data_IF_921084024405
#
_entry.id   IF_921084024405
#
_cell.length_a   1.000
_cell.length_b   1.000
_cell.length_c   1.000
_cell.angle_alpha   90.00
_cell.angle_beta   90.00
_cell.angle_gamma   90.00
#
_symmetry.space_group_name_H-M   'P 1'
#
loop_
_entity.id
_entity.type
_entity.pdbx_description
1 polymer ?
#
# COMPACT_ATOMS: atom_id res chain seq x y z
N UNK A 1 -21.23 4.30 17.11
CA UNK A 1 -20.81 2.75 17.75
C UNK A 1 -20.70 2.16 16.34
N UNK A 2 -19.46 2.22 15.44
CA UNK A 2 -19.93 1.40 14.20
C UNK A 2 -19.98 -0.24 14.38
N UNK A 3 -21.42 -0.44 14.13
CA UNK A 3 -21.34 -2.19 14.13
C UNK A 3 -20.83 -2.83 12.50
N UNK A 4 -20.17 -3.77 12.70
CA UNK A 4 -18.97 -4.39 11.95
C UNK A 4 -19.72 -5.49 11.79
N UNK A 5 -21.19 -5.79 12.36
CA UNK A 5 -21.92 -7.04 11.65
C UNK A 5 -22.55 -6.67 10.13
N UNK A 6 -22.51 -7.93 9.20
CA UNK A 6 -23.81 -8.04 8.05
C UNK A 6 -22.91 -7.05 7.05
N UNK A 7 -21.42 -6.99 6.68
CA UNK A 7 -20.75 -6.45 5.84
C UNK A 7 -20.88 -7.29 4.40
N UNK A 8 -22.16 -7.60 4.03
CA UNK A 8 -21.94 -9.13 3.44
C UNK A 8 -22.48 -7.67 1.43
N UNK A 9 -22.17 -6.70 1.89
CA UNK A 9 -22.60 -5.74 0.16
C UNK A 9 -20.72 -5.07 -0.13
N UNK A 10 -19.80 -5.36 0.82
CA UNK A 10 -18.50 -4.82 1.41
C UNK A 10 -17.53 -5.60 0.32
N UNK A 11 -17.01 -5.29 -0.62
CA UNK A 11 -15.69 -5.93 -1.43
C UNK A 11 -14.24 -5.36 -0.65
N UNK A 12 -13.63 -6.04 -0.14
CA UNK A 12 -12.39 -5.81 0.35
C UNK A 12 -11.26 -5.19 -1.31
N UNK A 13 -10.93 -3.79 -1.41
CA UNK A 13 -9.76 -3.76 -2.23
C UNK A 13 -8.49 -3.71 -2.22
N UNK A 14 -8.41 -3.19 -1.10
CA UNK A 14 -7.29 -3.20 -0.43
C UNK A 14 -7.14 -3.08 1.21
N UNK A 15 -6.13 -3.68 1.93
CA UNK A 15 -5.73 -3.48 3.24
C UNK A 15 -4.48 -2.99 3.90
N UNK A 16 -4.08 -2.13 4.63
CA UNK A 16 -2.46 -2.22 4.94
C UNK A 16 -2.47 -1.38 6.38
N UNK A 17 -1.61 -1.39 6.94
CA UNK A 17 -0.95 -0.45 8.07
C UNK A 17 0.16 0.41 7.98
N UNK A 18 -0.53 1.42 8.65
CA UNK A 18 0.57 3.33 8.69
C UNK A 18 0.86 2.61 10.38
N UNK A 19 2.15 2.59 10.60
CA UNK A 19 3.09 3.34 11.49
C UNK A 19 3.92 4.55 11.68
N UNK A 20 3.37 5.37 11.13
CA UNK A 20 4.06 6.66 11.24
C UNK A 20 3.86 7.19 12.40
N UNK A 21 3.13 6.53 13.25
CA UNK A 21 2.74 6.88 14.90
C UNK A 21 3.08 5.24 15.18
N UNK A 22 4.30 5.52 15.95
CA UNK A 22 4.51 3.50 16.58
C UNK A 22 3.72 3.34 17.74
N UNK A 23 2.98 4.28 17.91
CA UNK A 23 2.26 4.42 19.41
C UNK A 23 0.54 4.31 19.18
N UNK A 24 0.53 4.76 17.94
CA UNK A 24 -1.09 4.39 17.38
C UNK A 24 -0.59 4.50 15.87
N UNK A 25 -0.77 2.68 15.88
CA UNK A 25 -0.48 2.23 14.42
C UNK A 25 -2.03 2.16 14.10
N UNK A 26 -2.68 2.56 12.40
CA UNK A 26 -3.55 2.49 12.11
C UNK A 26 -3.98 1.77 10.95
N UNK A 27 -4.27 0.71 10.97
CA UNK A 27 -5.43 -0.27 9.75
C UNK A 27 -6.01 0.10 8.52
N UNK A 28 -5.55 0.54 7.62
CA UNK A 28 -6.89 1.22 6.54
C UNK A 28 -7.42 -0.06 5.63
N UNK A 29 -8.76 -0.13 5.75
CA UNK A 29 -9.24 -0.91 4.30
C UNK A 29 -9.97 -0.09 3.65
N UNK A 30 -9.84 -0.53 2.46
CA UNK A 30 -10.89 0.15 0.98
C UNK A 30 -11.66 -1.32 0.86
N UNK A 31 -12.67 -0.45 0.52
CA UNK A 31 -13.89 -1.10 0.22
C UNK A 31 -14.61 -0.84 -0.93
N UNK A 32 -15.14 -1.30 -1.58
CA UNK A 32 -16.14 -1.59 -2.71
C UNK A 32 -17.85 -1.62 -1.83
N UNK A 33 -18.56 -0.55 -1.51
CA UNK A 33 -20.03 -1.28 -1.78
C UNK A 33 -20.55 -1.64 -2.48
N UNK A 34 -21.01 -2.43 -2.79
CA UNK A 34 -21.49 -2.81 -3.86
C UNK A 34 -23.30 -2.78 -4.03
N UNK A 35 -23.96 -2.12 -2.40
CA UNK A 35 -24.68 -1.71 -2.83
C UNK A 35 -25.12 -0.08 -3.25
N UNK A 36 -24.34 0.68 -2.63
CA UNK A 36 -24.35 1.99 -2.97
C UNK A 36 -23.49 2.03 -4.25
N UNK A 37 -22.19 1.44 -4.53
CA UNK A 37 -21.76 1.80 -5.76
C UNK A 37 -20.61 2.73 -5.31
N UNK A 38 -19.61 3.09 -4.36
CA UNK A 38 -19.43 3.74 -3.65
C UNK A 38 -17.79 3.53 -2.91
N UNK A 39 -16.82 3.56 -3.20
CA UNK A 39 -15.45 3.31 -2.44
C UNK A 39 -15.38 3.81 -0.92
N UNK A 40 -15.60 2.88 -0.22
CA UNK A 40 -15.22 3.92 1.66
C UNK A 40 -13.82 3.00 2.10
N UNK A 41 -13.36 4.36 2.83
CA UNK A 41 -12.31 4.08 3.64
C UNK A 41 -12.45 3.80 4.94
N UNK A 42 -12.18 2.84 5.56
CA UNK A 42 -11.86 2.16 7.11
C UNK A 42 -10.50 2.66 7.79
N UNK A 43 -10.88 3.76 8.90
CA UNK A 43 -9.35 4.10 9.73
C UNK A 43 -9.90 3.12 10.56
N UNK A 44 -8.95 2.08 11.17
CA UNK A 44 -9.52 1.20 12.39
C UNK A 44 -7.77 1.35 13.14
N UNK A 45 -8.20 1.58 14.51
CA UNK A 45 -6.81 0.89 15.87
C UNK A 45 -7.11 0.13 15.71
N UNK A 46 -6.09 -1.59 15.86
CA UNK A 46 -6.13 -2.67 16.08
C UNK A 46 -5.31 -2.17 17.36
N UNK A 47 -5.92 -2.82 18.32
CA UNK A 47 -5.58 -2.98 19.71
C UNK A 47 -4.96 -5.01 19.95
N UNK A 48 -4.50 -5.46 21.09
CA UNK A 48 -4.24 -6.71 20.99
C UNK A 48 -5.50 -7.95 21.45
N UNK A 49 -6.35 -7.13 21.64
CA UNK A 49 -7.86 -8.38 22.41
C UNK A 49 -9.02 -7.62 20.93
N UNK A 50 -9.22 -6.41 20.18
CA UNK A 50 -10.04 -5.70 19.86
C UNK A 50 -9.60 -5.01 18.90
N UNK A 51 -10.13 -4.71 17.51
CA UNK A 51 -10.01 -3.26 16.83
C UNK A 51 -11.67 -2.95 16.95
N UNK A 52 -11.09 -1.27 16.81
CA UNK A 52 -11.72 -0.37 16.84
C UNK A 52 -12.28 0.52 15.62
N UNK A 53 -13.28 0.32 14.84
CA UNK A 53 -13.57 1.26 13.69
C UNK A 53 -13.67 3.01 14.01
N UNK A 54 -12.56 3.86 13.89
CA UNK A 54 -12.35 4.70 14.50
C UNK A 54 -13.01 6.07 13.48
N UNK A 55 -13.21 5.78 12.13
CA UNK A 55 -13.31 6.41 11.08
C UNK A 55 -14.22 5.55 10.08
N UNK A 56 -14.73 5.77 8.95
CA UNK A 56 -15.30 5.44 7.46
C UNK A 56 -15.79 6.48 6.84
N UNK A 57 -15.50 6.64 6.01
CA UNK A 57 -15.13 8.27 4.95
C UNK A 57 -15.57 7.56 2.97
N UNK A 58 -16.28 8.27 3.23
CA UNK A 58 -16.66 7.90 1.44
C UNK A 58 -15.36 8.87 1.07
N UNK A 59 -15.16 7.85 -0.23
CA UNK A 59 -14.49 8.38 -0.74
C UNK A 59 -14.57 9.32 -1.81
N UNK A 60 -14.05 10.40 -2.70
CA UNK A 60 -14.63 11.47 -3.21
C UNK A 60 -14.55 10.65 -4.83
N UNK A 61 -15.97 10.12 -5.62
CA UNK A 61 -15.76 8.81 -6.91
C UNK A 61 -14.66 9.88 -7.76
N UNK A 62 -14.52 10.98 -7.72
CA UNK A 62 -13.86 11.82 -8.56
C UNK A 62 -12.23 12.05 -8.64
N UNK A 63 -12.18 11.61 -7.55
CA UNK A 63 -10.42 11.32 -6.51
C UNK A 63 -9.50 10.41 -7.80
N UNK A 64 -8.86 10.36 -7.95
CA UNK A 64 -7.61 9.57 -8.71
C UNK A 64 -7.85 8.10 -7.68
N UNK A 65 -7.51 8.63 -6.43
CA UNK A 65 -7.78 6.87 -5.59
C UNK A 65 -8.56 6.53 -5.93
N UNK A 66 -10.10 6.94 -5.76
CA UNK A 66 -11.40 6.29 -6.44
C UNK A 66 -11.40 5.42 -7.41
N UNK A 67 -10.77 6.22 -8.50
CA UNK A 67 -10.56 5.65 -9.97
C UNK A 67 -9.20 4.91 -10.47
N UNK A 68 -8.75 4.42 -8.88
CA UNK A 68 -7.30 3.45 -9.18
C UNK A 68 -7.69 1.84 -9.25
N UNK A 69 -6.75 1.60 -10.24
CA UNK A 69 -6.21 0.15 -10.62
C UNK A 69 -5.45 -0.77 -9.43
N UNK A 70 -4.99 0.09 -8.49
CA UNK A 70 -3.97 -0.44 -7.88
C UNK A 70 -3.96 0.38 -6.64
N UNK A 71 -3.50 0.00 -4.99
CA UNK A 71 -3.42 0.48 -4.23
C UNK A 71 -2.16 -0.06 -3.28
N UNK A 72 -1.59 1.18 -2.37
CA UNK A 72 -0.88 0.97 -1.59
C UNK A 72 -0.81 1.88 -0.39
N UNK A 73 -0.17 1.29 0.55
CA UNK A 73 -0.11 2.33 2.08
C UNK A 73 1.24 2.66 2.26
N UNK A 74 1.58 3.84 2.48
CA UNK A 74 2.97 4.09 3.38
C UNK A 74 2.88 3.82 4.60
N UNK A 75 3.88 3.00 5.06
CA UNK A 75 3.98 2.27 6.27
C UNK A 75 4.27 3.33 7.39
N UNK A 76 5.69 3.99 6.71
CA UNK A 76 6.27 4.53 7.69
C UNK A 76 6.41 6.11 7.49
N UNK A 77 6.90 6.16 6.65
CA UNK A 77 7.25 7.74 6.12
C UNK A 77 6.39 8.85 6.28
N UNK A 78 4.97 8.67 6.10
CA UNK A 78 3.61 9.34 6.05
C UNK A 78 2.43 9.05 6.22
N UNK A 79 1.17 9.44 6.83
CA UNK A 79 -0.07 8.87 6.85
C UNK A 79 -1.16 9.05 5.35
N UNK A 80 -0.57 8.62 4.45
CA UNK A 80 -0.47 8.68 3.18
C UNK A 80 -1.04 7.00 2.41
N UNK A 81 -2.24 7.04 1.82
CA UNK A 81 -2.24 5.81 0.40
C UNK A 81 -1.28 5.74 -0.74
N UNK A 82 -1.24 5.23 -1.72
CA UNK A 82 -0.96 5.52 -2.85
C UNK A 82 -1.78 4.89 -3.83
N UNK A 83 -2.12 5.06 -4.85
CA UNK A 83 -2.60 4.75 -6.04
C UNK A 83 -2.34 4.95 -7.28
N UNK A 84 -2.61 4.12 -8.24
CA UNK A 84 -2.52 3.79 -9.72
C UNK A 84 -3.80 4.00 -10.51
N UNK A 85 -3.89 5.06 -10.95
CA UNK A 85 -4.83 5.80 -11.90
C UNK A 85 -3.89 6.59 -13.49
N UNK A 86 -4.95 5.84 -14.24
CA UNK A 86 -3.97 6.05 -15.62
C UNK A 86 -2.46 6.01 -15.62
N UNK A 87 -2.10 5.01 -15.71
CA UNK A 87 -0.34 4.63 -15.50
C UNK A 87 0.43 5.68 -14.99
N UNK A 88 -0.23 6.74 -13.84
CA UNK A 88 0.59 7.64 -12.62
C UNK A 88 0.16 6.65 -11.52
N UNK A 89 1.03 7.20 -10.97
CA UNK A 89 1.22 7.61 -8.60
C UNK A 89 0.72 8.29 -8.11
N UNK A 90 -0.45 8.64 -7.77
CA UNK A 90 -0.78 9.20 -6.51
C UNK A 90 -0.77 9.65 -4.80
N UNK A 91 -0.52 9.90 -4.35
CA UNK A 91 -0.30 9.81 -2.82
C UNK A 91 -1.67 10.29 -2.77
N UNK A 92 -2.39 9.94 -1.56
CA UNK A 92 -3.90 10.40 -1.53
C UNK A 92 -3.73 10.08 0.43
N UNK A 93 -4.17 11.62 1.23
CA UNK A 93 -3.98 11.92 2.42
C UNK A 93 -5.13 10.59 3.03
N UNK A 94 -4.52 10.27 4.11
CA UNK A 94 -5.19 8.98 4.80
C UNK A 94 -5.78 10.33 6.25
N UNK A 95 -5.07 11.42 6.17
CA UNK A 95 -5.69 12.20 7.53
C UNK A 95 -6.92 12.55 7.22
N UNK A 96 -6.96 14.00 7.85
CA UNK A 96 -8.34 14.55 7.91
C UNK A 96 -9.35 15.44 6.61
N UNK A 97 -7.73 15.80 5.70
CA UNK A 97 -7.95 15.97 4.68
C UNK A 97 -7.58 15.23 3.20
N UNK A 98 -9.17 14.84 2.48
CA UNK A 98 -8.66 13.97 1.78
C UNK A 98 -7.95 14.57 0.22
N UNK A 99 -6.98 14.90 0.55
CA UNK A 99 -6.18 15.32 -0.65
C UNK A 99 -5.13 14.39 -1.68
N UNK A 100 -5.06 14.66 -2.60
CA UNK A 100 -4.06 13.92 -3.83
C UNK A 100 -3.32 14.99 -4.15
N UNK A 101 -1.95 14.26 -4.70
CA UNK A 101 -1.30 14.59 -5.70
C UNK A 101 0.07 13.54 -6.25
N UNK A 102 -0.48 13.86 -7.65
CA UNK A 102 0.65 13.29 -8.30
C UNK A 102 2.32 13.33 -8.14
N UNK A 103 2.48 12.10 -7.80
CA UNK A 103 4.03 11.61 -7.60
C UNK A 103 5.11 11.11 -8.83
N UNK A 104 6.32 11.50 -8.89
CA UNK A 104 7.42 11.48 -9.96
C UNK A 104 8.13 10.31 -9.64
N UNK A 105 8.54 10.08 -10.02
CA UNK A 105 9.31 8.19 -10.47
C UNK A 105 10.47 8.92 -11.56
N UNK A 106 11.92 9.32 -10.82
CA UNK A 106 12.75 9.39 -11.80
C UNK A 106 13.33 7.84 -11.95
N UNK A 107 13.60 7.56 -13.68
CA UNK A 107 13.93 6.39 -13.68
C UNK A 107 12.64 5.58 -13.88
N UNK A 108 11.45 5.56 -13.45
CA UNK A 108 10.49 4.11 -13.97
C UNK A 108 9.75 5.04 -15.61
N UNK A 109 10.54 4.40 -16.79
CA UNK A 109 10.17 4.16 -18.05
C UNK A 109 8.63 4.74 -18.39
N UNK A 110 7.82 5.44 -19.12
CA UNK A 110 6.76 6.22 -19.56
C UNK A 110 5.98 5.02 -20.36
N UNK A 111 6.78 4.47 -20.99
CA UNK A 111 6.23 3.17 -21.89
C UNK A 111 6.24 2.04 -21.15
N UNK A 112 5.94 2.37 -19.99
CA UNK A 112 5.84 0.91 -19.15
C UNK A 112 4.61 0.93 -18.58
N UNK A 113 3.39 -0.34 -18.46
CA UNK A 113 2.58 -0.19 -18.14
C UNK A 113 2.58 -1.05 -16.30
N UNK A 114 2.36 0.19 -15.58
CA UNK A 114 2.23 0.01 -13.67
C UNK A 114 0.88 -1.40 -13.51
N UNK A 115 1.40 -2.25 -13.20
CA UNK A 115 0.64 -3.59 -13.03
C UNK A 115 0.82 -3.91 -11.31
N UNK A 116 1.66 -3.57 -10.49
CA UNK A 116 2.23 -3.80 -9.49
C UNK A 116 2.04 -2.36 -8.69
N UNK A 117 2.03 -2.21 -7.25
CA UNK A 117 2.63 -1.16 -6.34
C UNK A 117 2.47 -1.70 -5.00
N UNK A 118 3.46 -1.51 -3.95
CA UNK A 118 3.64 -2.12 -3.16
C UNK A 118 4.85 -1.17 -2.14
N UNK A 119 4.17 -0.71 -0.83
CA UNK A 119 5.45 -0.53 0.02
C UNK A 119 6.08 -1.95 0.73
N UNK A 120 6.79 -2.29 0.95
CA UNK A 120 7.37 -2.81 1.51
C UNK A 120 8.43 -2.81 2.32
N UNK A 121 8.28 -3.13 3.62
CA UNK A 121 9.30 -2.61 4.75
C UNK A 121 9.41 -3.78 5.65
N UNK A 122 10.21 -4.31 6.56
CA UNK A 122 10.81 -4.98 7.71
C UNK A 122 10.71 -3.91 8.69
N UNK A 123 10.05 -4.66 10.18
CA UNK A 123 10.13 -3.70 11.21
C UNK A 123 10.90 -4.01 12.49
N UNK A 124 11.87 -5.02 11.88
CA UNK A 124 13.20 -5.77 12.58
C UNK A 124 14.04 -4.50 13.30
N UNK A 125 15.52 -5.26 13.80
CA UNK A 125 16.67 -4.31 13.89
C UNK A 125 17.09 -3.88 12.47
N UNK A 126 18.34 -2.73 12.89
CA UNK A 126 18.31 -1.50 11.90
C UNK A 126 19.15 -2.15 11.23
N UNK A 127 19.87 -3.57 11.20
CA UNK A 127 20.76 -3.73 9.91
C UNK A 127 20.43 -4.18 8.90
N UNK A 128 19.00 -4.27 8.46
CA UNK A 128 18.74 -4.28 6.75
C UNK A 128 17.78 -3.41 6.59
N UNK A 129 17.28 -2.33 6.96
CA UNK A 129 16.58 -1.41 6.58
C UNK A 129 15.42 -1.68 5.26
N UNK A 130 15.09 -2.40 5.27
CA UNK A 130 14.46 -2.85 4.12
C UNK A 130 13.39 -1.99 4.28
N UNK A 131 12.71 -1.04 3.47
CA UNK A 131 11.54 -0.36 3.08
C UNK A 131 11.61 0.48 2.06
N UNK A 132 10.46 -0.12 1.35
CA UNK A 132 10.62 0.86 0.24
C UNK A 132 9.20 0.85 -0.47
N UNK A 133 9.43 1.93 -1.59
CA UNK A 133 7.94 2.19 -2.66
C UNK A 133 8.39 1.22 -3.76
N UNK A 134 7.47 0.36 -4.19
CA UNK A 134 8.19 -0.95 -4.96
C UNK A 134 6.94 -0.50 -5.91
N UNK A 135 7.61 -0.10 -7.23
CA UNK A 135 6.78 0.07 -8.26
C UNK A 135 6.78 -1.19 -9.70
N UNK A 136 6.20 -2.13 -9.84
CA UNK A 136 6.38 -3.34 -10.87
C UNK A 136 5.14 -2.98 -12.06
N UNK A 137 6.06 -2.99 -13.55
CA UNK A 137 5.45 -2.94 -14.27
C UNK A 137 5.62 -4.24 -15.06
N UNK A 138 4.85 -4.04 -16.58
CA UNK A 138 4.64 -5.42 -17.20
C UNK A 138 5.06 -5.21 -18.75
N UNK A 139 5.69 -5.61 -19.60
CA UNK A 139 5.41 -5.62 -20.98
C UNK A 139 5.59 -6.84 -21.65
N UNK A 140 4.06 -7.53 -22.23
CA UNK A 140 4.37 -8.67 -22.81
C UNK A 140 4.69 -9.34 -21.70
N UNK A 141 5.15 -10.63 -21.95
CA UNK A 141 5.65 -11.90 -20.94
C UNK A 141 6.50 -11.35 -19.96
N UNK A 142 6.96 -9.85 -19.61
CA UNK A 142 8.27 -9.43 -18.96
C UNK A 142 7.60 -9.00 -18.14
N UNK A 143 7.87 -9.19 -16.36
CA UNK A 143 7.69 -8.06 -15.24
C UNK A 143 8.98 -7.36 -15.06
N UNK A 144 9.22 -5.89 -14.31
CA UNK A 144 9.81 -5.41 -13.89
C UNK A 144 9.59 -4.62 -12.84
N UNK A 145 10.77 -4.97 -11.51
CA UNK A 145 10.57 -4.10 -10.20
C UNK A 145 11.43 -3.10 -10.53
N UNK A 146 10.91 -1.83 -9.49
CA UNK A 146 12.20 -0.34 -9.13
C UNK A 146 11.49 -0.38 -7.27
N UNK A 147 12.54 -0.06 -6.93
CA UNK A 147 12.43 0.17 -5.29
C UNK A 147 12.66 1.12 -5.02
N UNK A 148 11.99 2.09 -4.68
CA UNK A 148 12.71 3.85 -4.39
C UNK A 148 12.42 3.65 -2.78
N UNK A 149 13.66 4.37 -2.22
CA UNK A 149 13.45 4.89 -1.31
C UNK A 149 12.52 6.05 -0.51
N UNK A 150 12.06 5.84 0.40
CA UNK A 150 10.68 6.64 0.52
C UNK A 150 11.10 8.06 1.96
N UNK A 151 10.46 8.99 1.29
CA UNK A 151 11.17 10.36 2.13
C UNK A 151 10.09 11.05 2.52
N UNK A 152 9.40 11.32 3.58
CA UNK A 152 8.13 12.00 3.26
C UNK A 152 7.08 11.74 2.84
N UNK A 153 6.94 10.10 2.38
CA UNK A 153 5.70 9.52 1.61
C UNK A 153 6.29 9.30 0.22
N UNK A 154 7.22 10.35 -0.23
CA UNK A 154 7.62 10.75 -1.62
C UNK A 154 8.52 9.47 -1.81
N UNK A 155 9.04 8.48 -3.14
CA UNK A 155 9.86 8.23 -3.73
C UNK A 155 11.35 9.09 -3.83
N UNK A 156 12.07 8.94 -2.85
CA UNK A 156 13.44 9.77 -3.80
C UNK A 156 14.74 8.72 -4.18
N UNK A 157 15.06 9.47 -5.30
CA UNK A 157 15.91 9.66 -6.26
C UNK A 157 15.19 8.59 -7.19
N UNK A 158 16.17 7.83 -8.00
CA UNK A 158 16.83 6.38 -8.84
C UNK A 158 15.69 5.35 -8.32
N UNK A 159 15.84 4.28 -8.79
CA UNK A 159 15.60 3.04 -8.04
C UNK A 159 16.81 2.77 -7.43
N UNK A 160 16.96 2.21 -5.90
CA UNK A 160 17.68 1.70 -5.33
C UNK A 160 18.31 0.55 -6.02
N UNK A 161 17.04 -0.57 -6.32
CA UNK A 161 17.45 -2.07 -7.09
C UNK A 161 16.25 -1.98 -7.79
N UNK A 162 16.68 -2.52 -9.03
CA UNK A 162 15.48 -3.03 -9.75
C UNK A 162 15.56 -4.65 -10.18
N UNK A 163 14.89 -5.69 -10.44
CA UNK A 163 14.79 -6.88 -10.97
C UNK A 163 13.80 -7.16 -12.37
N UNK A 164 13.82 -8.08 -12.69
CA UNK A 164 12.44 -8.71 -13.81
C UNK A 164 12.43 -10.00 -13.82
N UNK A 165 11.59 -10.65 -14.26
CA UNK A 165 11.33 -12.01 -14.23
C UNK A 165 10.03 -12.46 -15.43
N UNK A 166 9.87 -13.36 -15.88
CA UNK A 166 8.82 -13.87 -16.91
C UNK A 166 7.35 -14.11 -16.06
N UNK A 167 6.70 -13.76 -16.77
CA UNK A 167 4.80 -14.35 -16.19
C UNK A 167 4.34 -12.54 -15.85
N UNK A 168 3.13 -13.09 -14.87
CA UNK A 168 3.00 -12.01 -14.38
C UNK A 168 2.88 -12.09 -13.04
N UNK A 169 3.56 -10.72 -12.59
CA UNK A 169 4.07 -10.75 -10.77
C UNK A 169 2.43 -10.55 -10.37
N UNK A 170 2.32 -11.29 -9.21
CA UNK A 170 1.39 -11.14 -8.47
C UNK A 170 1.41 -10.53 -6.82
N UNK A 171 2.71 -11.13 -6.15
CA UNK A 171 2.84 -10.87 -5.07
C UNK A 171 4.28 -10.41 -4.88
N UNK A 172 4.57 -10.37 -3.48
CA UNK A 172 6.38 -9.94 -3.35
C UNK A 172 6.79 -9.95 -2.14
N UNK A 173 7.18 -10.94 -1.52
CA UNK A 173 7.31 -11.33 0.11
C UNK A 173 9.37 -10.76 -0.29
N UNK A 174 9.77 -10.30 1.19
CA UNK A 174 10.93 -10.07 1.47
C UNK A 174 10.87 -11.00 3.04
N UNK A 175 12.26 -11.75 2.78
CA UNK A 175 12.46 -12.83 3.55
C UNK A 175 14.04 -12.15 4.84
N UNK A 176 14.06 -11.65 5.87
CA UNK A 176 15.14 -10.86 6.41
C UNK A 176 16.31 -12.69 6.03
N UNK A 177 16.84 -12.09 5.92
CA UNK A 177 18.65 -13.54 5.88
C UNK A 177 18.61 -13.71 7.03
N UNK A 178 19.33 -12.57 8.15
CA UNK A 178 19.43 -12.09 9.69
C UNK A 178 18.36 -12.72 10.79
N UNK A 179 17.29 -13.32 10.00
CA UNK A 179 16.28 -14.14 10.99
C UNK A 179 16.90 -15.35 11.48
N UNK A 180 17.33 -15.78 12.06
CA UNK A 180 17.72 -17.31 12.82
C UNK A 180 16.35 -17.60 12.84
N UNK A 181 16.19 -19.13 12.37
CA UNK A 181 15.23 -19.85 13.18
C UNK A 181 14.83 -19.97 14.11
N UNK A 182 12.86 -19.57 14.06
CA UNK A 182 12.73 -20.03 15.17
C UNK A 182 11.84 -18.59 16.38
N UNK A 183 11.82 -17.73 15.76
CA UNK A 183 11.51 -16.29 16.62
C UNK A 183 10.16 -15.52 15.65
N UNK A 184 8.94 -16.35 15.48
CA UNK A 184 7.93 -16.31 14.96
C UNK A 184 7.91 -15.36 13.24
N UNK A 185 8.20 -16.08 12.36
CA UNK A 185 7.41 -15.52 11.36
C UNK A 185 7.84 -14.47 10.21
N UNK A 186 8.81 -13.78 10.49
CA UNK A 186 9.61 -12.58 9.75
C UNK A 186 9.19 -12.37 8.00
N UNK A 187 8.43 -13.64 7.60
CA UNK A 187 7.50 -13.75 6.34
C UNK A 187 5.89 -12.93 6.64
N UNK A 188 6.07 -11.62 6.82
CA UNK A 188 5.13 -10.13 6.91
C UNK A 188 3.83 -10.78 5.57
N UNK A 189 3.08 -11.85 6.11
CA UNK A 189 2.13 -12.32 5.05
C UNK A 189 1.01 -11.23 5.06
N UNK A 190 1.33 -10.34 4.19
CA UNK A 190 0.40 -9.15 3.75
C UNK A 190 -0.11 -9.80 2.63
N UNK A 191 -1.80 -9.97 2.45
CA UNK A 191 -2.63 -10.89 1.57
C UNK A 191 -2.47 -9.86 0.49
N UNK A 192 -1.59 -9.99 -0.68
CA UNK A 192 -1.86 -10.01 -1.88
C UNK A 192 -2.59 -10.66 -3.03
N UNK A 193 -3.70 -10.75 -2.37
CA UNK A 193 -4.44 -11.42 -3.37
C UNK A 193 -5.22 -10.70 -4.14
#
# INVERSE_FOLDING_TARGET
MFQTQKLNNLECLYSGLNFTDKKAVKAYFLFHDKKENKKVLYEISPDVDKATVDTVKIVDPNSHFAQASRYAICAKSATIAYAVHQNKVYSYSLGKDAKEKELTFKGLPENEEITFLSNRYFLGDKKSNFDYLIVGTQTGNTYKLYFYNIVGGEPDGVPKYTTSGKGILKSLGYIDPTVQDLDDGAVAPLLDE
#
